data_IF_694065275477
#
_entry.id   IF_694065275477
#
_cell.length_a   1.000
_cell.length_b   1.000
_cell.length_c   1.000
_cell.angle_alpha   90.00
_cell.angle_beta   90.00
_cell.angle_gamma   90.00
#
_symmetry.space_group_name_H-M   'P 1'
#
loop_
_entity.id
_entity.type
_entity.pdbx_description
1 polymer ?
#
# COMPACT_ATOMS: atom_id res chain seq x y z
N UNK A 1 -42.40 2.51 26.50
CA UNK A 1 -41.82 3.54 27.68
C UNK A 1 -40.14 3.96 27.03
N UNK A 2 -39.67 5.35 27.07
CA UNK A 2 -38.74 5.37 26.68
C UNK A 2 -37.27 5.12 28.04
N UNK A 3 -36.46 3.92 27.38
CA UNK A 3 -35.51 3.55 28.33
C UNK A 3 -34.49 4.90 28.22
N UNK A 4 -34.58 5.90 29.08
CA UNK A 4 -33.70 7.33 29.64
C UNK A 4 -32.42 6.26 29.76
N UNK A 5 -31.33 6.51 28.58
CA UNK A 5 -30.03 5.97 29.24
C UNK A 5 -29.13 6.58 30.12
N UNK A 6 -28.69 6.70 31.46
CA UNK A 6 -28.16 7.44 31.80
C UNK A 6 -26.79 7.72 31.49
N UNK A 7 -26.49 8.71 30.82
CA UNK A 7 -25.17 9.13 30.51
C UNK A 7 -24.49 9.92 31.57
N UNK A 8 -23.03 9.48 31.68
CA UNK A 8 -22.08 9.96 33.13
C UNK A 8 -21.94 11.58 31.69
N UNK A 9 -21.30 12.17 33.35
CA UNK A 9 -20.74 14.02 32.83
C UNK A 9 -19.26 13.50 32.41
N UNK A 10 -18.56 12.49 33.12
CA UNK A 10 -17.02 12.23 32.26
C UNK A 10 -17.28 10.53 32.03
N UNK A 11 -16.42 10.18 31.28
CA UNK A 11 -15.91 8.96 30.85
C UNK A 11 -14.68 8.89 30.38
N UNK A 12 -14.24 7.08 29.94
CA UNK A 12 -12.97 6.84 29.74
C UNK A 12 -12.58 6.87 28.44
N UNK A 13 -11.42 7.24 28.19
CA UNK A 13 -10.48 7.39 26.44
C UNK A 13 -9.27 6.89 26.66
N UNK A 14 -9.04 6.55 25.45
CA UNK A 14 -7.65 6.45 25.20
C UNK A 14 -6.95 7.27 24.59
N UNK A 15 -5.98 8.27 25.17
CA UNK A 15 -5.15 9.92 24.92
C UNK A 15 -3.79 9.54 24.70
N UNK A 16 -3.88 10.34 23.49
CA UNK A 16 -2.03 9.94 22.71
C UNK A 16 -1.41 11.07 24.16
N UNK A 17 -0.33 10.59 24.34
CA UNK A 17 0.66 11.54 25.05
C UNK A 17 1.47 11.51 24.07
N UNK A 18 2.50 12.68 24.90
CA UNK A 18 3.51 13.27 24.50
C UNK A 18 4.63 12.89 23.89
N UNK A 19 5.06 11.56 24.45
CA UNK A 19 6.04 10.60 24.25
C UNK A 19 5.65 9.35 23.55
N UNK A 20 4.55 9.40 22.52
CA UNK A 20 4.15 8.41 22.00
C UNK A 20 3.68 7.46 22.54
N UNK A 21 3.10 7.66 23.28
CA UNK A 21 2.45 6.35 24.06
C UNK A 21 0.89 6.80 24.34
N UNK A 22 0.47 5.94 24.37
CA UNK A 22 -1.65 6.45 25.50
C UNK A 22 -1.62 5.98 26.52
N UNK A 23 -2.54 6.89 27.45
CA UNK A 23 -3.07 6.72 28.61
C UNK A 23 -4.51 6.74 28.70
N UNK A 24 -5.41 5.91 29.26
CA UNK A 24 -6.22 5.84 29.43
C UNK A 24 -6.61 7.31 30.50
N UNK A 25 -7.36 7.70 30.43
CA UNK A 25 -7.32 9.31 30.80
C UNK A 25 -9.62 9.26 30.88
N UNK A 26 -9.89 10.29 31.77
CA UNK A 26 -11.27 10.59 31.94
C UNK A 26 -11.27 12.22 31.40
N UNK A 27 -12.06 12.11 30.58
CA UNK A 27 -12.71 12.88 29.76
C UNK A 27 -14.45 13.83 29.87
N UNK A 28 -14.77 15.00 29.79
CA UNK A 28 -16.03 14.86 29.53
C UNK A 28 -17.01 13.89 28.40
N UNK A 29 -18.59 14.01 29.03
CA UNK A 29 -18.95 13.08 27.70
C UNK A 29 -19.48 14.47 26.65
N UNK A 30 -19.14 14.44 25.42
CA UNK A 30 -19.77 15.33 24.59
C UNK A 30 -20.79 14.95 23.92
N UNK A 31 -22.25 15.86 24.23
CA UNK A 31 -23.48 15.60 23.33
C UNK A 31 -24.07 15.43 22.37
N UNK A 32 -24.47 15.08 21.18
CA UNK A 32 -24.90 15.45 19.84
C UNK A 32 -25.73 16.47 19.29
N UNK A 33 -24.93 17.34 18.36
CA UNK A 33 -25.57 18.14 17.60
C UNK A 33 -26.85 17.50 17.02
N UNK A 34 -27.02 18.82 15.81
CA UNK A 34 -28.26 18.09 14.90
C UNK A 34 -27.74 17.03 13.69
N UNK A 35 -28.40 15.97 13.60
CA UNK A 35 -27.47 15.08 12.40
C UNK A 35 -26.98 14.26 13.13
N UNK A 36 -26.43 14.41 14.53
CA UNK A 36 -25.43 13.31 15.63
C UNK A 36 -26.11 12.52 16.32
N UNK A 37 -25.36 11.44 16.75
CA UNK A 37 -25.74 10.94 17.83
C UNK A 37 -24.81 10.30 18.88
N UNK A 38 -25.12 9.87 19.97
CA UNK A 38 -24.08 9.40 21.10
C UNK A 38 -24.40 8.63 21.01
N UNK A 39 -23.17 7.25 20.68
CA UNK A 39 -22.88 5.96 21.09
C UNK A 39 -21.88 5.74 21.93
N UNK A 40 -22.46 5.08 23.24
CA UNK A 40 -22.11 3.82 24.00
C UNK A 40 -21.46 2.66 23.25
N UNK A 41 -19.55 2.79 23.59
CA UNK A 41 -19.29 2.09 22.31
C UNK A 41 -19.21 0.96 23.76
N UNK A 42 -19.42 -0.22 22.94
CA UNK A 42 -19.07 -1.90 23.90
C UNK A 42 -17.85 -2.21 23.11
N UNK A 43 -17.77 -2.14 22.40
CA UNK A 43 -16.50 -2.83 21.27
C UNK A 43 -15.53 -2.07 20.56
N UNK A 44 -14.34 -1.72 20.43
CA UNK A 44 -14.02 -1.01 19.40
C UNK A 44 -12.52 -2.15 18.89
N UNK A 45 -12.90 -1.70 17.14
CA UNK A 45 -11.34 -2.86 16.23
C UNK A 45 -10.63 -2.19 16.03
N UNK A 46 -9.13 -2.51 16.23
CA UNK A 46 -8.02 -1.97 16.14
C UNK A 46 -7.81 -2.39 14.91
N UNK A 47 -6.97 -1.07 14.20
CA UNK A 47 -6.28 -0.84 12.71
C UNK A 47 -5.12 -1.08 12.84
N UNK A 48 -4.41 -1.26 12.25
CA UNK A 48 -2.86 -0.87 11.96
C UNK A 48 -2.60 0.97 12.09
N UNK A 49 -3.74 1.39 11.37
CA UNK A 49 -4.04 3.20 11.36
C UNK A 49 -3.93 4.00 12.79
N UNK A 50 -4.06 3.03 13.71
CA UNK A 50 -4.63 3.42 15.05
C UNK A 50 -2.96 3.22 16.14
N UNK A 51 -2.21 2.82 15.62
CA UNK A 51 -0.93 2.75 16.30
C UNK A 51 -0.08 3.52 15.84
N UNK A 52 -0.35 3.43 13.75
CA UNK A 52 0.25 3.80 13.44
C UNK A 52 0.38 5.85 13.53
N UNK A 53 -0.50 5.86 13.60
CA UNK A 53 -1.01 8.06 13.88
C UNK A 53 -0.39 8.46 15.18
N UNK A 54 -0.29 7.37 16.56
CA UNK A 54 1.20 7.58 17.28
C UNK A 54 2.24 7.83 16.65
N UNK A 55 2.47 6.47 16.48
CA UNK A 55 3.84 6.53 16.37
C UNK A 55 4.41 7.27 15.10
N UNK A 56 3.72 7.91 13.92
CA UNK A 56 4.06 8.65 12.64
C UNK A 56 3.89 9.94 13.01
N UNK A 57 3.64 10.55 14.32
CA UNK A 57 3.27 11.91 14.60
C UNK A 57 2.14 12.30 13.98
N UNK A 58 1.19 11.62 13.74
CA UNK A 58 0.04 12.23 12.62
C UNK A 58 -1.16 12.62 13.33
N UNK A 59 -1.61 12.68 14.38
CA UNK A 59 -2.61 13.11 16.07
C UNK A 59 -1.63 13.22 16.66
N UNK A 60 -1.93 15.08 17.09
CA UNK A 60 -0.75 15.04 18.53
C UNK A 60 -1.55 15.08 19.46
N UNK A 61 -0.21 15.38 20.76
CA UNK A 61 -0.81 14.89 21.85
C UNK A 61 -2.17 15.88 22.91
N UNK A 62 -3.01 14.79 23.55
CA UNK A 62 -4.09 15.27 23.95
C UNK A 62 -5.35 14.47 22.92
N UNK A 63 -4.85 14.23 22.33
CA UNK A 63 -6.43 13.94 20.93
C UNK A 63 -6.53 12.75 21.59
N UNK A 64 -7.79 11.96 21.05
CA UNK A 64 -8.03 10.27 21.63
C UNK A 64 -7.75 9.93 19.71
N UNK A 65 -7.58 8.35 20.31
CA UNK A 65 -7.11 7.02 19.19
C UNK A 65 -8.55 6.49 18.88
N UNK A 66 -8.07 5.22 18.01
CA UNK A 66 -9.01 4.59 17.62
C UNK A 66 -10.11 5.34 16.14
N UNK A 67 -9.98 3.76 15.15
CA UNK A 67 -11.03 4.21 14.22
C UNK A 67 -12.10 3.65 14.21
N UNK A 68 -12.41 1.83 14.39
CA UNK A 68 -13.11 1.64 14.66
C UNK A 68 -14.39 1.04 15.33
N UNK A 69 -15.43 0.98 16.02
CA UNK A 69 -15.98 0.96 16.98
C UNK A 69 -18.07 0.39 16.81
N UNK A 70 -18.19 -0.29 17.64
CA UNK A 70 -19.71 -0.70 17.98
C UNK A 70 -20.21 -0.33 19.89
N UNK A 71 -21.26 0.00 19.11
CA UNK A 71 -22.07 0.31 20.53
C UNK A 71 -23.35 0.81 20.47
N UNK A 72 -24.18 0.70 21.19
CA UNK A 72 -25.55 1.20 21.28
C UNK A 72 -26.30 2.65 21.23
N UNK A 73 -26.86 3.22 20.21
CA UNK A 73 -27.17 4.63 20.35
C UNK A 73 -27.89 5.23 21.67
N UNK A 74 -27.28 5.77 22.48
CA UNK A 74 -27.54 5.88 23.60
C UNK A 74 -28.46 8.03 23.89
N UNK A 75 -28.60 8.30 22.92
CA UNK A 75 -29.07 9.90 22.86
C UNK A 75 -28.88 10.11 20.99
N UNK A 76 -29.87 10.97 20.41
CA UNK A 76 -30.40 11.29 19.44
C UNK A 76 -29.84 13.08 18.98
N UNK A 77 -29.27 13.49 18.36
CA UNK A 77 -29.53 15.42 17.84
C UNK A 77 -30.26 15.34 17.32
N UNK A 78 -31.04 16.99 17.12
CA UNK A 78 -32.03 17.05 16.58
C UNK A 78 -32.21 16.56 14.97
N UNK A 79 -33.12 15.96 14.41
CA UNK A 79 -33.20 15.72 13.07
C UNK A 79 -33.00 14.68 12.27
N UNK A 80 -32.10 13.59 13.88
CA UNK A 80 -32.19 11.99 13.13
C UNK A 80 -33.45 11.30 13.45
N UNK A 81 -33.66 10.73 11.87
CA UNK A 81 -34.67 9.61 12.06
C UNK A 81 -34.37 8.29 11.70
N UNK A 82 -33.47 8.24 11.24
CA UNK A 82 -32.91 6.65 10.73
C UNK A 82 -32.56 5.90 11.62
N UNK A 83 -32.12 6.25 12.53
CA UNK A 83 -31.37 5.31 13.81
C UNK A 83 -32.23 5.53 15.19
N UNK A 84 -32.42 4.42 15.98
CA UNK A 84 -33.63 4.89 17.35
C UNK A 84 -32.29 4.70 18.22
N UNK A 85 -32.86 5.21 19.23
CA UNK A 85 -32.51 5.06 20.46
C UNK A 85 -32.65 3.44 20.90
N UNK A 86 -31.23 2.97 21.22
CA UNK A 86 -30.89 1.55 21.76
C UNK A 86 -30.62 0.52 20.59
N UNK A 87 -30.68 1.24 19.42
CA UNK A 87 -30.45 0.53 18.44
C UNK A 87 -28.60 0.22 18.15
N UNK A 88 -28.48 -0.81 18.05
CA UNK A 88 -26.69 -1.52 17.86
C UNK A 88 -26.01 -1.20 16.46
N UNK A 89 -25.21 -0.02 16.49
CA UNK A 89 -24.74 0.37 15.10
C UNK A 89 -22.81 0.02 15.54
N UNK A 90 -22.26 -0.12 13.93
CA UNK A 90 -21.20 0.25 13.95
C UNK A 90 -20.36 1.41 12.96
N UNK A 91 -19.52 1.44 13.29
CA UNK A 91 -18.82 2.99 12.06
C UNK A 91 -16.92 3.03 12.51
N UNK A 92 -16.74 3.44 11.12
CA UNK A 92 -15.68 3.87 11.05
C UNK A 92 -14.77 5.00 11.37
N UNK A 93 -14.21 5.80 12.20
CA UNK A 93 -13.34 7.25 12.60
C UNK A 93 -12.09 7.07 12.00
N UNK A 94 -12.13 8.44 10.77
CA UNK A 94 -11.06 8.46 10.15
C UNK A 94 -10.00 9.61 11.22
N UNK A 95 -9.62 9.37 12.14
CA UNK A 95 -8.67 10.00 13.22
C UNK A 95 -7.96 11.55 12.85
N UNK A 96 -8.03 11.81 11.63
CA UNK A 96 -7.53 13.15 10.91
C UNK A 96 -8.85 13.95 10.82
N UNK A 97 -10.01 13.11 10.29
CA UNK A 97 -11.16 13.91 10.34
C UNK A 97 -12.19 14.25 11.17
N UNK A 98 -12.52 13.31 12.47
CA UNK A 98 -13.00 13.43 12.91
C UNK A 98 -12.65 14.17 14.49
N UNK A 99 -12.90 14.96 15.83
CA UNK A 99 -12.96 15.35 16.54
C UNK A 99 -12.73 14.28 17.51
N UNK A 100 -13.22 13.26 17.52
CA UNK A 100 -13.45 12.26 18.41
C UNK A 100 -13.23 11.26 17.49
N UNK A 101 -12.74 10.08 18.39
CA UNK A 101 -12.28 8.50 17.88
C UNK A 101 -12.63 7.41 18.53
N UNK A 102 -12.26 6.04 18.28
CA UNK A 102 -13.22 5.27 18.67
C UNK A 102 -12.90 4.45 19.84
N UNK A 103 -11.54 4.45 20.63
CA UNK A 103 -11.39 4.26 21.78
C UNK A 103 -11.46 4.77 23.07
N UNK A 104 -12.85 4.89 23.28
CA UNK A 104 -13.45 5.67 24.45
C UNK A 104 -15.57 5.15 24.73
N UNK A 105 -15.53 5.49 25.81
CA UNK A 105 -16.99 4.75 25.97
C UNK A 105 -17.86 4.98 25.54
N UNK A 106 -18.11 7.00 25.19
CA UNK A 106 -19.00 7.44 24.66
C UNK A 106 -18.17 8.27 23.19
N UNK A 107 -18.71 8.40 22.34
CA UNK A 107 -18.74 8.99 21.53
C UNK A 107 -19.70 9.24 19.98
N UNK A 108 -19.56 10.85 19.83
CA UNK A 108 -20.30 11.16 18.98
C UNK A 108 -20.09 11.19 17.82
N UNK A 109 -20.84 10.84 16.84
CA UNK A 109 -20.57 10.99 15.76
C UNK A 109 -22.32 11.16 14.35
N UNK A 110 -21.26 11.17 13.15
CA UNK A 110 -22.66 11.32 12.13
C UNK A 110 -23.57 10.62 12.10
N UNK A 111 -24.96 10.66 12.37
CA UNK A 111 -25.97 9.70 12.34
C UNK A 111 -25.85 8.35 10.48
N UNK A 112 -25.35 9.37 9.71
CA UNK A 112 -24.97 8.63 8.33
C UNK A 112 -23.49 9.00 8.09
N UNK A 113 -23.12 8.05 7.35
CA UNK A 113 -23.18 6.43 7.54
C UNK A 113 -23.24 5.88 8.52
N UNK A 114 -23.72 5.00 9.18
CA UNK A 114 -24.36 4.11 10.67
C UNK A 114 -23.95 2.66 9.81
N UNK A 115 -23.30 1.32 10.31
CA UNK A 115 -23.87 0.17 9.85
C UNK A 115 -24.48 -0.29 10.92
N UNK A 116 -25.91 -0.90 10.56
CA UNK A 116 -26.51 -1.39 11.39
C UNK A 116 -26.01 -3.14 12.00
N UNK A 117 -25.67 -3.51 13.05
CA UNK A 117 -25.37 -4.75 13.83
C UNK A 117 -26.74 -5.86 14.00
N UNK A 118 -26.19 -6.54 12.97
CA UNK A 118 -27.74 -7.85 13.02
C UNK A 118 -27.33 -8.39 14.68
N UNK A 119 -28.53 -8.85 15.43
CA UNK A 119 -28.48 -9.54 16.29
C UNK A 119 -28.00 -10.69 16.78
N UNK A 120 -27.76 -11.51 15.81
CA UNK A 120 -26.79 -12.65 15.76
C UNK A 120 -25.44 -12.39 15.20
N UNK A 121 -24.87 -11.61 15.47
CA UNK A 121 -23.11 -11.27 15.37
C UNK A 121 -22.79 -10.17 16.81
N UNK A 122 -22.05 -10.93 17.15
CA UNK A 122 -21.44 -10.09 18.41
C UNK A 122 -20.14 -9.02 17.95
N UNK A 123 -20.72 -8.10 19.23
CA UNK A 123 -20.03 -6.75 19.08
C UNK A 123 -18.19 -6.88 18.49
N UNK A 124 -17.85 -8.16 18.90
CA UNK A 124 -16.43 -8.25 18.62
C UNK A 124 -16.04 -8.79 17.43
N UNK A 125 -16.89 -9.42 16.92
CA UNK A 125 -17.01 -9.84 15.02
C UNK A 125 -17.18 -8.27 14.45
N UNK A 126 -18.61 -7.58 14.83
CA UNK A 126 -18.85 -6.43 14.04
C UNK A 126 -17.78 -5.03 14.37
N UNK A 127 -16.97 -5.02 15.47
CA UNK A 127 -15.65 -4.08 15.17
C UNK A 127 -15.10 -4.41 14.51
N UNK A 128 -14.89 -5.76 13.50
CA UNK A 128 -13.52 -5.61 12.93
C UNK A 128 -13.74 -5.35 11.48
N UNK A 129 -14.88 -5.08 11.13
CA UNK A 129 -15.81 -4.33 10.02
C UNK A 129 -15.54 -3.50 9.41
N UNK A 130 -15.93 -2.53 10.16
CA UNK A 130 -15.75 -1.10 9.46
C UNK A 130 -14.97 -0.62 8.49
N UNK A 131 -13.58 -0.16 9.26
CA UNK A 131 -12.20 0.18 8.30
C UNK A 131 -12.44 -0.40 6.92
N UNK A 132 -12.16 -1.89 6.91
CA UNK A 132 -11.77 -3.02 6.42
C UNK A 132 -12.93 -2.98 5.44
N UNK A 133 -13.90 -3.00 5.65
CA UNK A 133 -15.27 -2.67 4.25
C UNK A 133 -15.11 -1.57 4.08
N UNK A 134 -15.14 -0.97 4.77
CA UNK A 134 -15.53 0.17 3.85
C UNK A 134 -14.17 0.92 2.98
N UNK A 135 -13.13 1.19 3.35
CA UNK A 135 -12.02 0.86 2.58
C UNK A 135 -12.04 0.24 1.47
N UNK A 136 -12.68 -1.22 1.61
CA UNK A 136 -12.72 -1.90 0.21
C UNK A 136 -13.70 -1.73 -0.87
N UNK A 137 -14.74 -1.43 0.05
CA UNK A 137 -16.17 -0.47 -0.85
C UNK A 137 -16.01 0.42 -1.52
N UNK A 138 -15.29 1.78 -0.86
CA UNK A 138 -14.79 2.95 -1.32
C UNK A 138 -13.58 2.88 -1.93
N UNK A 139 -12.82 1.87 -2.23
CA UNK A 139 -11.89 1.93 -3.61
C UNK A 139 -12.19 0.95 -4.91
N UNK A 140 -12.96 -0.04 -4.75
CA UNK A 140 -13.80 -0.64 -5.52
C UNK A 140 -14.38 0.33 -6.44
N UNK A 141 -15.30 0.87 -5.81
CA UNK A 141 -16.58 1.77 -5.98
C UNK A 141 -16.95 3.05 -6.60
N UNK A 142 -15.69 4.01 -5.65
CA UNK A 142 -15.49 4.94 -5.25
C UNK A 142 -14.44 5.85 -6.18
N UNK A 143 -13.22 5.13 -5.73
CA UNK A 143 -12.05 5.48 -6.75
C UNK A 143 -12.18 4.84 -7.84
N UNK A 144 -12.13 3.45 -8.20
CA UNK A 144 -11.91 2.59 -9.44
C UNK A 144 -13.07 2.85 -10.12
N UNK A 145 -14.12 3.14 -9.74
CA UNK A 145 -15.86 3.67 -10.53
C UNK A 145 -16.14 1.57 -11.03
N UNK A 146 -15.37 0.37 -10.31
CA UNK A 146 -15.69 -0.94 -10.25
C UNK A 146 -17.59 -0.88 -10.60
N UNK A 147 -18.06 -1.42 -11.71
CA UNK A 147 -19.90 -1.36 -11.24
C UNK A 147 -19.94 -2.53 -10.54
N UNK A 148 -21.33 -2.10 -9.89
CA UNK A 148 -21.89 -2.87 -8.53
C UNK A 148 -22.39 -4.07 -9.57
N UNK A 149 -22.43 -4.70 -10.54
CA UNK A 149 -22.87 -5.61 -11.45
C UNK A 149 -22.13 -5.74 -12.74
N UNK A 150 -20.22 -6.69 -12.39
CA UNK A 150 -19.76 -6.78 -13.90
C UNK A 150 -20.44 -7.41 -14.42
N UNK A 151 -20.25 -7.34 -15.88
CA UNK A 151 -20.53 -8.67 -16.48
C UNK A 151 -19.74 -9.89 -16.75
N UNK A 152 -20.20 -11.13 -16.11
CA UNK A 152 -19.34 -12.24 -15.60
C UNK A 152 -18.49 -12.62 -16.05
N UNK A 153 -17.68 -11.90 -16.71
CA UNK A 153 -16.49 -12.18 -17.55
C UNK A 153 -14.97 -11.35 -17.06
N UNK A 154 -15.10 -10.26 -16.09
CA UNK A 154 -14.30 -9.30 -15.65
C UNK A 154 -13.86 -9.84 -14.47
N UNK A 155 -12.28 -9.79 -14.77
CA UNK A 155 -11.24 -10.42 -13.69
C UNK A 155 -10.67 -9.46 -12.68
N UNK A 156 -10.45 -9.55 -11.26
CA UNK A 156 -9.54 -8.33 -10.68
C UNK A 156 -8.62 -9.49 -10.18
N UNK A 157 -7.01 -9.22 -9.85
CA UNK A 157 -6.58 -9.79 -8.77
C UNK A 157 -5.95 -8.87 -7.96
N UNK A 158 -6.20 -9.13 -6.13
CA UNK A 158 -6.13 -8.60 -5.58
C UNK A 158 -4.44 -9.62 -4.35
N UNK A 159 -3.77 -8.59 -4.42
CA UNK A 159 -2.63 -8.51 -3.99
C UNK A 159 -2.53 -8.81 -2.31
N UNK A 160 -2.22 -9.13 -1.54
CA UNK A 160 -2.23 -9.44 -0.25
C UNK A 160 -3.51 -9.72 0.46
N UNK A 161 -4.06 -10.71 -0.58
CA UNK A 161 -6.21 -11.19 -0.06
C UNK A 161 -6.11 -11.67 1.75
N UNK A 162 -5.05 -12.02 1.96
CA UNK A 162 -5.10 -12.83 3.20
C UNK A 162 -5.59 -11.85 4.76
N UNK A 163 -5.55 -10.69 4.49
CA UNK A 163 -5.97 -10.05 5.44
C UNK A 163 -7.10 -8.75 5.25
N UNK A 164 -8.23 -8.17 6.13
CA UNK A 164 -8.91 -7.44 6.21
C UNK A 164 -9.28 -6.20 4.62
N UNK A 165 -8.46 -5.36 4.64
CA UNK A 165 -9.40 -4.43 3.09
C UNK A 165 -9.21 -5.71 2.48
N UNK A 166 -8.13 -6.25 1.82
CA UNK A 166 -8.07 -7.43 0.59
C UNK A 166 -8.94 -8.41 0.33
N UNK A 167 -8.76 -9.09 1.85
CA UNK A 167 -10.38 -9.55 2.21
C UNK A 167 -12.21 -9.42 2.17
N UNK A 168 -12.24 -8.09 2.15
CA UNK A 168 -13.35 -7.92 1.89
C UNK A 168 -13.06 -7.00 0.68
N UNK A 169 -12.51 -6.92 -0.09
CA UNK A 169 -12.23 -6.60 -1.63
C UNK A 169 -12.91 -7.58 -2.44
N UNK A 170 -11.72 -8.73 -1.81
CA UNK A 170 -12.46 -9.99 -2.43
C UNK A 170 -13.65 -10.49 -2.50
N UNK A 171 -14.42 -10.83 -1.42
CA UNK A 171 -15.73 -11.10 -0.87
C UNK A 171 -16.54 -9.58 -1.67
N UNK A 172 -16.54 -8.36 -1.54
CA UNK A 172 -17.09 -7.73 -2.65
C UNK A 172 -16.95 -7.94 -3.75
N UNK A 173 -16.01 -8.20 -4.65
CA UNK A 173 -15.67 -8.18 -5.97
C UNK A 173 -16.92 -9.75 -6.16
N UNK A 174 -16.57 -10.56 -5.54
CA UNK A 174 -17.02 -11.85 -5.77
C UNK A 174 -19.00 -12.04 -5.73
N UNK A 175 -19.41 -11.03 -4.50
CA UNK A 175 -20.67 -10.87 -4.78
C UNK A 175 -21.25 -9.80 -5.80
N UNK A 176 -20.23 -9.26 -6.44
CA UNK A 176 -21.05 -8.49 -7.39
C UNK A 176 -20.34 -9.20 -9.20
N UNK A 177 -20.26 -10.52 -9.29
CA UNK A 177 -20.18 -10.78 -10.27
C UNK A 177 -19.02 -11.36 -10.67
N UNK A 178 -17.74 -10.79 -10.10
CA UNK A 178 -16.12 -10.69 -10.69
C UNK A 178 -15.50 -12.42 -10.58
N UNK A 179 -14.75 -12.45 -11.23
CA UNK A 179 -13.51 -13.30 -11.29
C UNK A 179 -12.49 -13.04 -10.12
N UNK A 180 -11.98 -13.42 -9.33
CA UNK A 180 -11.30 -12.67 -8.69
C UNK A 180 -10.42 -13.80 -8.34
N UNK A 181 -8.76 -13.14 -8.35
CA UNK A 181 -7.45 -14.40 -7.66
C UNK A 181 -7.46 -13.61 -6.94
N UNK A 182 -6.80 -14.10 -5.81
CA UNK A 182 -6.25 -13.95 -4.85
C UNK A 182 -5.21 -14.24 -4.41
N UNK A 183 -3.84 -13.11 -3.95
CA UNK A 183 -2.59 -14.29 -3.72
C UNK A 183 -2.43 -13.39 -2.45
N UNK A 184 -1.93 -13.99 -1.90
CA UNK A 184 -0.83 -14.75 -0.38
C UNK A 184 0.74 -15.27 -0.48
N UNK A 185 1.31 -14.81 0.52
CA UNK A 185 2.46 -15.46 0.95
C UNK A 185 2.42 -17.12 1.29
N UNK A 186 3.25 -18.26 0.86
CA UNK A 186 2.54 -19.38 1.80
C UNK A 186 2.01 -19.58 2.92
N UNK A 187 3.21 -18.66 3.59
CA UNK A 187 2.51 -18.76 5.66
C UNK A 187 1.06 -18.25 5.30
N UNK A 188 0.90 -17.21 4.28
CA UNK A 188 -0.95 -16.83 4.67
C UNK A 188 -2.25 -17.38 3.92
N UNK A 189 -1.30 -18.65 2.99
CA UNK A 189 -2.61 -19.55 2.24
C UNK A 189 -3.77 -19.61 2.94
N UNK A 190 -3.29 -20.51 3.63
CA UNK A 190 -4.70 -20.90 4.55
C UNK A 190 -5.62 -19.93 5.51
N UNK A 191 -5.42 -18.17 5.27
CA UNK A 191 -6.11 -17.66 5.70
C UNK A 191 -7.42 -17.76 4.38
N UNK A 192 -6.58 -17.85 2.94
CA UNK A 192 -7.69 -17.62 2.15
C UNK A 192 -8.74 -18.44 1.92
N UNK A 193 -8.57 -19.85 2.68
CA UNK A 193 -9.69 -21.17 2.24
C UNK A 193 -11.10 -20.40 1.93
N UNK A 194 -11.56 -19.78 3.25
CA UNK A 194 -13.21 -19.15 3.21
C UNK A 194 -13.21 -18.17 1.74
N UNK A 195 -11.81 -17.71 1.12
CA UNK A 195 -12.54 -16.82 -0.24
C UNK A 195 -12.14 -17.76 -1.65
N UNK A 196 -11.74 -19.08 -1.16
CA UNK A 196 -12.09 -20.01 -2.31
C UNK A 196 -13.22 -20.63 -2.38
N UNK A 197 -13.72 -20.97 -1.12
CA UNK A 197 -15.40 -21.15 -1.01
C UNK A 197 -16.29 -20.14 -1.40
N UNK A 198 -16.18 -18.74 -1.40
CA UNK A 198 -16.64 -17.87 -2.14
C UNK A 198 -16.64 -17.58 -3.59
N UNK A 199 -15.74 -18.60 -4.41
CA UNK A 199 -15.64 -18.81 -6.09
C UNK A 199 -14.58 -17.77 -5.57
N UNK A 200 -13.35 -17.15 -5.15
CA UNK A 200 -12.40 -16.49 -5.46
C UNK A 200 -10.96 -18.24 -6.27
N UNK A 201 -10.57 -17.90 -7.29
CA UNK A 201 -8.92 -18.12 -7.13
C UNK A 201 -7.82 -18.01 -6.48
N UNK A 202 -7.51 -18.33 -5.72
CA UNK A 202 -6.12 -18.78 -4.94
C UNK A 202 -5.07 -18.98 -5.27
N UNK A 203 -3.97 -17.93 -5.65
CA UNK A 203 -2.27 -18.46 -6.36
C UNK A 203 -1.40 -17.90 -4.96
N UNK A 204 -0.50 -18.89 -4.71
CA UNK A 204 0.28 -18.12 -3.62
C UNK A 204 1.63 -18.09 -4.62
N UNK A 205 1.99 -17.17 -4.69
CA UNK A 205 3.57 -16.32 -5.27
C UNK A 205 4.29 -15.92 -3.91
N UNK A 206 5.33 -17.06 -4.20
CA UNK A 206 6.62 -16.25 -3.47
C UNK A 206 7.59 -16.01 -4.91
N UNK A 207 7.91 -14.46 -4.93
CA UNK A 207 8.84 -14.10 -5.47
C UNK A 207 10.26 -14.36 -6.18
N UNK A 208 10.97 -15.42 -4.52
CA UNK A 208 11.87 -15.99 -4.59
C UNK A 208 11.83 -17.28 -4.72
N UNK A 209 10.84 -17.89 -5.52
CA UNK A 209 10.42 -19.17 -5.41
C UNK A 209 11.86 -19.87 -6.59
N UNK A 210 11.81 -20.84 -6.91
CA UNK A 210 12.69 -21.82 -8.17
C UNK A 210 11.73 -21.23 -9.38
N UNK A 211 12.76 -20.91 -10.99
CA UNK A 211 11.68 -20.59 -11.73
C UNK A 211 10.98 -21.70 -11.92
N UNK A 212 10.91 -22.70 -12.47
CA UNK A 212 10.02 -23.77 -12.52
C UNK A 212 9.00 -23.97 -11.72
N UNK A 213 9.04 -23.42 -10.41
CA UNK A 213 7.46 -23.37 -9.72
C UNK A 213 7.32 -22.13 -10.07
N UNK A 214 8.05 -21.14 -10.50
CA UNK A 214 7.25 -19.43 -10.83
C UNK A 214 6.33 -20.24 -12.42
N UNK A 215 7.03 -20.88 -13.03
CA UNK A 215 6.05 -21.83 -14.09
C UNK A 215 4.71 -21.98 -13.49
N UNK A 216 5.33 -23.07 -12.98
CA UNK A 216 3.75 -24.05 -12.31
C UNK A 216 2.90 -22.22 -11.87
N UNK A 217 3.08 -21.67 -11.31
CA UNK A 217 2.52 -20.50 -10.92
C UNK A 217 1.87 -19.90 -12.19
N UNK A 218 2.64 -19.29 -12.92
CA UNK A 218 2.14 -18.61 -14.19
C UNK A 218 1.78 -19.32 -15.09
N UNK A 219 1.44 -20.99 -15.40
CA UNK A 219 0.63 -21.92 -15.92
C UNK A 219 -1.00 -21.57 -15.02
N UNK A 220 -0.99 -21.85 -13.84
CA UNK A 220 -2.29 -21.77 -13.16
C UNK A 220 -2.92 -20.25 -13.19
N UNK A 221 -2.31 -19.47 -12.97
CA UNK A 221 -2.21 -17.83 -13.13
C UNK A 221 -3.27 -17.79 -14.78
N UNK A 222 -2.86 -18.31 -15.57
CA UNK A 222 -3.15 -18.37 -16.68
C UNK A 222 -4.44 -18.69 -16.89
N UNK A 223 -4.07 -20.27 -17.06
CA UNK A 223 -5.63 -21.29 -17.25
C UNK A 223 -6.90 -20.48 -16.06
N UNK A 224 -6.63 -19.81 -15.15
CA UNK A 224 -7.80 -19.26 -14.38
C UNK A 224 -8.80 -18.46 -15.48
N UNK A 225 -7.92 -17.48 -16.11
CA UNK A 225 -8.97 -16.58 -16.94
C UNK A 225 -8.38 -16.42 -18.82
N UNK A 226 -7.23 -17.70 -19.22
CA UNK A 226 -7.23 -17.96 -20.22
C UNK A 226 -6.26 -16.69 -20.50
N UNK A 227 -5.74 -15.84 -19.74
CA UNK A 227 -4.75 -14.56 -19.84
C UNK A 227 -4.34 -14.24 -18.94
N UNK A 228 -2.99 -13.30 -18.63
CA UNK A 228 -2.74 -12.44 -17.59
C UNK A 228 -2.27 -11.19 -18.43
N UNK A 229 -3.37 -9.86 -18.49
CA UNK A 229 -3.17 -8.96 -19.26
C UNK A 229 -1.79 -8.02 -19.20
N UNK A 230 -1.94 -7.98 -17.65
CA UNK A 230 -0.80 -7.01 -17.27
C UNK A 230 0.07 -7.90 -15.45
N UNK A 231 1.54 -8.00 -15.94
CA UNK A 231 2.43 -8.57 -14.81
C UNK A 231 2.65 -6.75 -14.03
N UNK A 232 2.45 -7.21 -12.54
CA UNK A 232 2.77 -5.91 -11.87
C UNK A 232 4.12 -6.35 -10.96
N UNK A 233 5.72 -6.15 -11.20
CA UNK A 233 6.38 -6.81 -10.11
C UNK A 233 6.39 -5.38 -9.27
N UNK A 234 5.90 -5.59 -8.08
CA UNK A 234 5.69 -4.55 -6.88
C UNK A 234 6.46 -5.19 -5.56
N UNK A 235 6.60 -6.26 -5.38
CA UNK A 235 7.52 -7.02 -4.46
C UNK A 235 9.00 -6.26 -3.66
N UNK A 236 9.37 -6.03 -2.78
CA UNK A 236 10.46 -5.51 -2.45
C UNK A 236 10.44 -5.15 -0.58
N UNK A 237 11.93 -5.13 -0.32
CA UNK A 237 12.00 -4.52 1.31
C UNK A 237 13.65 -4.31 0.66
N UNK A 238 13.76 -3.44 1.63
CA UNK A 238 15.20 -3.17 2.14
C UNK A 238 15.70 -2.93 3.38
N UNK A 239 17.05 -3.08 3.49
CA UNK A 239 17.89 -3.28 4.90
C UNK A 239 18.94 -2.38 4.93
N UNK A 240 18.95 -1.24 5.78
CA UNK A 240 19.79 -0.07 5.57
C UNK A 240 21.04 -0.60 6.20
N UNK A 241 22.65 0.28 6.02
CA UNK A 241 23.36 0.17 6.95
C UNK A 241 24.59 0.87 5.41
N UNK A 242 26.16 1.15 6.45
CA UNK A 242 27.27 1.26 5.44
C UNK A 242 27.49 0.12 4.75
N UNK A 243 28.25 0.00 3.70
CA UNK A 243 28.39 -0.91 1.65
C UNK A 243 29.26 -1.83 2.80
N UNK A 244 30.29 -2.02 4.00
CA UNK A 244 31.40 -2.74 4.49
C UNK A 244 30.16 -3.59 5.55
N UNK A 245 29.61 -2.59 6.10
CA UNK A 245 28.11 -3.62 7.36
C UNK A 245 27.55 -4.51 6.98
N UNK A 246 27.07 -4.45 5.23
CA UNK A 246 26.16 -5.73 5.01
C UNK A 246 27.10 -7.04 4.80
N UNK A 247 26.33 -8.08 5.10
CA UNK A 247 26.47 -9.62 5.08
C UNK A 247 26.14 -9.66 3.60
N UNK A 248 26.84 -10.53 3.38
CA UNK A 248 26.75 -11.65 1.97
C UNK A 248 25.37 -11.81 1.65
N UNK A 249 24.58 -12.19 2.96
CA UNK A 249 23.35 -12.94 2.42
C UNK A 249 22.16 -11.70 2.81
N UNK A 250 21.93 -10.98 3.49
CA UNK A 250 21.44 -8.97 3.18
C UNK A 250 21.91 -9.05 1.94
N UNK A 251 23.24 -8.88 1.16
CA UNK A 251 23.25 -8.56 -0.14
C UNK A 251 22.21 -9.00 -1.11
N UNK A 252 22.63 -10.31 -1.22
CA UNK A 252 21.73 -11.67 -1.73
C UNK A 252 20.27 -11.50 -1.25
N UNK A 253 19.55 -11.69 -0.03
CA UNK A 253 18.20 -11.42 -0.32
C UNK A 253 17.81 -10.12 -0.53
N UNK A 254 18.15 -8.69 -0.51
CA UNK A 254 17.51 -7.60 -1.45
C UNK A 254 17.60 -7.88 -3.09
N UNK A 255 19.04 -8.25 -3.45
CA UNK A 255 18.68 -8.54 -4.88
C UNK A 255 17.95 -9.68 -5.05
N UNK A 256 17.67 -10.54 -4.62
CA UNK A 256 17.08 -12.03 -4.71
C UNK A 256 15.69 -11.33 -5.20
N UNK A 257 14.95 -10.83 -3.88
CA UNK A 257 13.60 -9.94 -4.11
C UNK A 257 13.55 -8.96 -4.86
N UNK A 258 13.85 -7.82 -4.58
CA UNK A 258 14.46 -6.86 -5.24
C UNK A 258 14.16 -7.04 -7.17
N UNK A 259 15.08 -7.78 -7.38
CA UNK A 259 16.09 -7.96 -8.63
C UNK A 259 15.31 -9.69 -9.28
N UNK A 260 15.90 -10.20 -9.06
CA UNK A 260 15.99 -11.57 -9.43
C UNK A 260 14.82 -12.17 -9.77
N UNK A 261 13.91 -12.27 -8.37
CA UNK A 261 12.44 -12.70 -8.07
C UNK A 261 11.96 -11.94 -9.26
N UNK A 262 11.32 -10.76 -9.73
CA UNK A 262 11.13 -9.99 -10.31
C UNK A 262 11.25 -10.53 -11.64
N UNK A 263 12.74 -10.80 -12.14
CA UNK A 263 13.33 -11.04 -13.46
C UNK A 263 12.48 -12.56 -13.86
N UNK A 264 12.79 -13.58 -12.55
CA UNK A 264 12.15 -14.62 -12.81
C UNK A 264 10.77 -15.18 -12.66
N UNK A 265 9.73 -14.10 -11.89
CA UNK A 265 8.25 -13.84 -12.15
C UNK A 265 8.09 -13.78 -14.45
N UNK A 266 8.50 -12.29 -14.21
CA UNK A 266 8.44 -12.23 -15.69
C UNK A 266 8.96 -13.22 -16.81
N UNK A 267 10.19 -13.97 -16.78
CA UNK A 267 10.51 -14.79 -17.60
C UNK A 267 9.25 -16.21 -17.60
N UNK A 268 8.89 -16.31 -16.38
CA UNK A 268 7.53 -17.41 -16.25
C UNK A 268 6.15 -16.78 -17.11
N UNK A 269 5.77 -15.55 -17.13
CA UNK A 269 4.54 -14.94 -17.72
C UNK A 269 4.86 -14.93 -18.98
N UNK A 270 5.96 -14.26 -19.69
CA UNK A 270 6.44 -13.76 -21.21
C UNK A 270 5.72 -14.59 -22.13
N UNK A 271 6.17 -16.05 -21.83
CA UNK A 271 5.73 -17.14 -23.04
C UNK A 271 4.15 -16.88 -23.14
N UNK A 272 3.31 -16.68 -21.84
CA UNK A 272 1.77 -16.65 -22.28
C UNK A 272 1.29 -15.39 -23.15
N UNK A 273 2.31 -14.24 -22.33
CA UNK A 273 1.94 -13.00 -22.99
C UNK A 273 2.48 -12.76 -24.80
N UNK A 274 3.38 -13.45 -24.97
CA UNK A 274 4.17 -13.73 -26.36
C UNK A 274 3.10 -14.39 -27.25
N UNK A 275 2.42 -15.62 -26.70
CA UNK A 275 1.59 -16.29 -27.04
C UNK A 275 0.53 -15.61 -27.77
N UNK A 276 0.36 -14.88 -27.50
CA UNK A 276 -1.22 -13.73 -27.71
C UNK A 276 -0.68 -12.56 -28.35
N UNK A 277 0.72 -12.30 -28.49
CA UNK A 277 0.80 -10.74 -28.66
C UNK A 277 0.17 -9.80 -28.07
N UNK A 278 0.28 -9.81 -27.01
CA UNK A 278 -0.83 -8.67 -25.96
C UNK A 278 -0.63 -9.16 -24.28
N UNK A 279 0.21 -8.44 -23.83
CA UNK A 279 0.25 -8.12 -22.70
C UNK A 279 1.47 -6.99 -22.09
N UNK A 280 1.49 -6.49 -20.69
CA UNK A 280 2.08 -5.97 -20.41
C UNK A 280 3.17 -6.27 -18.84
N UNK A 281 4.51 -5.92 -18.72
CA UNK A 281 5.68 -6.03 -17.26
C UNK A 281 5.25 -4.90 -16.98
N UNK A 282 4.87 -4.29 -15.87
CA UNK A 282 4.95 -3.09 -15.14
C UNK A 282 5.82 -3.80 -13.81
N UNK A 283 6.64 -2.54 -13.27
CA UNK A 283 7.96 -2.45 -12.22
C UNK A 283 8.06 -1.28 -11.80
N UNK A 284 8.07 -1.88 -10.31
CA UNK A 284 8.04 -0.60 -9.40
C UNK A 284 9.47 -0.32 -8.76
N UNK A 285 10.13 0.61 -9.56
CA UNK A 285 11.32 0.89 -9.37
C UNK A 285 11.60 1.95 -7.72
N UNK A 286 12.54 2.94 -7.67
CA UNK A 286 12.16 3.88 -7.06
C UNK A 286 13.38 5.53 -7.15
N UNK A 287 12.89 6.28 -6.77
CA UNK A 287 13.90 7.41 -6.72
C UNK A 287 15.39 6.76 -6.57
N UNK A 288 15.43 6.06 -5.75
CA UNK A 288 16.95 5.45 -5.16
C UNK A 288 17.38 4.98 -6.70
N UNK A 289 16.80 4.84 -7.82
CA UNK A 289 17.29 4.70 -8.57
C UNK A 289 18.35 5.35 -9.27
N UNK A 290 18.04 6.59 -9.34
CA UNK A 290 18.83 7.87 -9.47
C UNK A 290 20.15 8.59 -8.37
N UNK A 291 19.56 8.36 -7.44
CA UNK A 291 20.20 9.54 -6.29
C UNK A 291 21.18 8.25 -5.33
N UNK A 292 22.63 8.34 -5.19
CA UNK A 292 22.60 7.55 -3.78
C UNK A 292 22.21 7.95 -2.85
N UNK A 293 21.72 7.36 -1.64
CA UNK A 293 21.05 7.05 -0.76
C UNK A 293 21.89 6.94 0.93
N UNK A 294 22.51 7.63 1.49
CA UNK A 294 23.61 6.93 2.25
C UNK A 294 22.41 6.03 3.62
N UNK A 295 23.03 4.85 3.17
CA UNK A 295 22.63 3.66 4.60
C UNK A 295 21.74 2.99 3.46
N UNK A 296 21.70 3.01 2.30
CA UNK A 296 20.60 2.26 1.51
C UNK A 296 21.39 2.04 0.04
N UNK A 297 22.72 2.14 -0.02
CA UNK A 297 23.50 1.68 -1.46
C UNK A 297 23.35 0.19 -1.77
N UNK A 298 22.68 -0.93 -1.14
CA UNK A 298 22.55 -1.82 -1.78
C UNK A 298 20.86 -2.06 -2.20
N UNK A 299 20.30 -1.50 -1.77
CA UNK A 299 18.43 -1.01 -1.83
C UNK A 299 18.60 -0.36 -3.39
N UNK A 300 19.44 0.73 -3.25
CA UNK A 300 19.80 1.57 -4.59
C UNK A 300 20.15 0.97 -5.82
N UNK A 301 20.99 -0.06 -5.69
CA UNK A 301 22.01 -0.81 -6.52
C UNK A 301 21.02 -1.93 -7.17
N UNK A 302 20.05 -2.66 -6.45
CA UNK A 302 18.89 -2.74 -6.70
C UNK A 302 17.82 -2.55 -7.77
N UNK A 303 17.61 -1.35 -7.53
CA UNK A 303 17.27 -0.57 -8.45
C UNK A 303 17.06 0.63 -9.36
N UNK A 304 18.31 1.07 -9.48
CA UNK A 304 18.94 1.03 -11.01
C UNK A 304 19.06 -0.30 -11.60
N UNK A 305 19.42 -1.41 -10.95
CA UNK A 305 19.48 -1.91 -11.97
C UNK A 305 18.50 -2.97 -12.62
N UNK A 306 17.15 -2.59 -12.24
CA UNK A 306 16.06 -3.05 -12.23
C UNK A 306 15.45 -1.82 -13.45
N UNK A 307 15.82 -0.61 -13.07
CA UNK A 307 15.61 0.57 -13.91
C UNK A 307 16.06 0.27 -15.28
N UNK A 308 17.47 -0.06 -15.62
CA UNK A 308 18.03 -0.42 -16.98
C UNK A 308 17.75 -1.60 -17.68
N UNK A 309 17.35 -2.94 -16.72
CA UNK A 309 16.31 -3.92 -16.76
C UNK A 309 15.52 -4.11 -17.45
N UNK A 310 14.64 -2.74 -16.94
CA UNK A 310 12.89 -3.33 -18.05
C UNK A 310 13.09 -2.24 -19.29
N UNK A 311 13.92 -1.23 -19.11
CA UNK A 311 14.10 -0.30 -20.03
C UNK A 311 14.35 -1.43 -21.38
N UNK A 312 15.73 -1.97 -21.33
CA UNK A 312 16.03 -3.50 -22.50
C UNK A 312 14.78 -4.48 -22.54
N UNK A 313 14.32 -4.95 -21.45
CA UNK A 313 12.82 -6.16 -21.63
C UNK A 313 11.56 -5.45 -22.35
N UNK A 314 11.39 -4.04 -22.70
CA UNK A 314 10.30 -3.49 -23.51
C UNK A 314 11.08 -3.49 -24.75
N UNK A 315 12.61 -3.23 -25.21
CA UNK A 315 12.81 -3.12 -26.64
C UNK A 315 12.98 -4.83 -26.96
N UNK A 316 13.65 -5.67 -26.35
CA UNK A 316 13.17 -7.03 -26.24
C UNK A 316 12.09 -7.46 -26.88
N UNK A 317 10.62 -7.17 -25.95
CA UNK A 317 9.28 -7.64 -25.89
C UNK A 317 8.28 -6.90 -26.99
N UNK A 318 9.07 -5.59 -27.59
CA UNK A 318 7.89 -4.93 -28.10
C UNK A 318 7.45 -5.72 -29.58
N UNK A 319 9.18 -6.38 -30.53
CA UNK A 319 8.21 -6.64 -31.50
C UNK A 319 7.20 -7.82 -32.05
N UNK A 320 6.93 -8.43 -30.41
CA UNK A 320 6.09 -9.18 -30.18
C UNK A 320 4.90 -8.84 -29.73
N UNK A 321 4.60 -7.45 -29.43
CA UNK A 321 3.73 -6.57 -29.63
C UNK A 321 3.19 -6.35 -27.53
N UNK A 322 4.32 -6.54 -27.04
CA UNK A 322 4.18 -6.58 -25.60
C UNK A 322 4.70 -5.42 -25.30
N UNK A 323 4.60 -4.60 -23.98
CA UNK A 323 5.39 -3.23 -23.05
C UNK A 323 5.84 -4.19 -22.30
N UNK A 324 7.26 -3.29 -21.52
CA UNK A 324 7.24 -2.98 -19.84
C UNK A 324 7.25 -1.05 -19.89
N UNK A 325 7.41 -1.62 -18.83
CA UNK A 325 7.14 0.04 -17.93
C UNK A 325 7.49 0.18 -16.47
N UNK A 326 8.17 0.57 -16.44
CA UNK A 326 8.91 1.44 -15.10
C UNK A 326 8.39 2.59 -14.81
N UNK A 327 7.46 2.11 -13.33
CA UNK A 327 7.34 3.48 -12.24
C UNK A 327 8.13 3.64 -11.00
N UNK A 328 8.38 4.78 -10.85
CA UNK A 328 9.95 5.32 -10.34
C UNK A 328 9.06 6.35 -9.12
N UNK A 329 8.65 5.85 -8.01
CA UNK A 329 7.89 6.78 -6.76
C UNK A 329 8.58 7.20 -6.53
N UNK A 330 8.63 8.26 -5.86
CA UNK A 330 9.21 9.15 -4.46
C UNK A 330 8.98 8.41 -3.44
N UNK A 331 8.97 9.23 -2.88
CA UNK A 331 8.35 8.99 -0.91
C UNK A 331 7.06 9.14 -1.08
N UNK A 332 6.28 8.31 -0.86
CA UNK A 332 4.89 7.78 -0.62
C UNK A 332 4.55 7.95 0.85
N UNK A 333 3.25 7.89 1.22
CA UNK A 333 2.66 8.05 2.78
C UNK A 333 2.67 6.30 2.68
N UNK A 334 3.69 5.31 2.82
CA UNK A 334 3.18 3.66 2.84
C UNK A 334 3.81 3.36 4.09
N UNK A 335 3.74 2.05 4.38
CA UNK A 335 4.53 1.72 5.32
C UNK A 335 5.92 1.12 5.09
N UNK A 336 6.20 1.42 3.83
CA UNK A 336 7.14 0.96 3.55
C UNK A 336 8.56 1.55 4.30
N UNK A 337 8.84 2.78 4.21
CA UNK A 337 10.07 3.50 5.52
C UNK A 337 9.51 3.18 7.30
N UNK A 338 8.10 2.15 7.35
CA UNK A 338 8.00 2.86 8.66
C UNK A 338 8.78 1.77 9.38
N UNK A 339 8.91 2.36 10.95
CA UNK A 339 9.59 1.56 11.63
C UNK A 339 9.36 -0.28 11.83
N UNK A 340 9.97 -0.81 11.60
CA UNK A 340 9.94 -2.55 11.72
C UNK A 340 9.21 -2.88 10.72
N UNK A 341 9.27 -2.29 9.44
CA UNK A 341 9.30 -2.76 8.12
C UNK A 341 10.78 -2.72 7.27
N UNK A 342 11.82 -2.03 8.17
CA UNK A 342 12.71 -2.07 7.09
C UNK A 342 14.35 -2.55 8.65
N UNK A 343 14.70 -3.45 8.09
CA UNK A 343 16.05 -3.91 8.42
C UNK A 343 17.02 -2.86 8.56
N UNK A 344 17.81 -3.08 9.54
CA UNK A 344 19.27 -2.50 9.84
C UNK A 344 20.13 -3.76 9.66
N UNK A 345 21.44 -3.40 8.85
CA UNK A 345 22.23 -4.70 9.18
C UNK A 345 22.76 -4.89 10.51
N UNK A 346 23.13 -6.52 10.74
CA UNK A 346 23.32 -7.08 11.97
C UNK A 346 24.61 -7.10 12.02
N UNK A 347 25.62 -6.45 11.14
CA UNK A 347 27.32 -6.55 11.22
C UNK A 347 27.37 -5.13 11.66
N UNK A 348 27.01 -4.36 12.44
CA UNK A 348 27.00 -2.86 12.76
C UNK A 348 28.97 -2.60 13.22
N UNK A 349 29.07 -1.84 12.28
CA UNK A 349 30.71 -1.32 13.01
C UNK A 349 30.55 -0.08 13.65
N UNK A 350 31.95 -0.05 14.80
CA UNK A 350 31.93 1.61 15.08
C UNK A 350 31.90 2.44 14.22
N UNK A 351 33.08 2.36 13.46
CA UNK A 351 33.30 3.51 12.69
C UNK A 351 31.98 4.16 11.82
N UNK A 352 31.08 3.55 11.49
CA UNK A 352 30.01 3.87 11.27
C UNK A 352 29.03 4.75 11.46
N UNK A 353 29.10 4.75 12.95
CA UNK A 353 27.70 4.73 13.77
C UNK A 353 26.90 5.67 13.52
N UNK A 354 27.70 6.92 13.60
CA UNK A 354 27.15 8.35 13.77
C UNK A 354 26.65 8.27 11.98
N UNK A 355 27.11 8.14 11.38
CA UNK A 355 26.74 8.19 9.72
C UNK A 355 25.79 7.07 9.35
N UNK A 356 25.64 6.17 9.84
CA UNK A 356 24.40 5.25 9.51
C UNK A 356 23.14 5.86 10.39
N UNK A 357 23.54 6.33 11.83
CA UNK A 357 22.54 6.72 12.80
C UNK A 357 21.82 8.05 12.27
N UNK A 358 22.82 8.99 11.87
CA UNK A 358 21.65 10.14 10.89
C UNK A 358 21.16 10.04 9.61
N UNK A 359 21.61 8.59 9.14
CA UNK A 359 21.13 8.29 7.54
C UNK A 359 19.63 8.26 8.07
N UNK A 360 19.57 6.97 9.23
CA UNK A 360 18.42 6.12 9.81
C UNK A 360 17.62 7.44 9.97
N UNK A 361 18.22 7.72 11.18
CA UNK A 361 17.31 9.44 11.94
C UNK A 361 16.69 10.06 10.58
N UNK A 362 17.17 10.18 9.73
CA UNK A 362 16.55 11.34 8.16
C UNK A 362 15.79 10.55 7.39
N UNK A 363 15.96 9.29 7.72
CA UNK A 363 14.94 7.99 6.56
C UNK A 363 13.59 7.85 7.27
N UNK A 364 13.64 7.85 8.50
CA UNK A 364 12.56 7.74 9.96
C UNK A 364 12.05 9.30 10.23
N UNK A 365 12.29 10.42 9.74
CA UNK A 365 12.32 11.76 10.38
C UNK A 365 10.91 11.69 8.76
N UNK A 366 11.64 11.23 7.71
CA UNK A 366 10.62 11.29 6.39
C UNK A 366 9.33 10.82 6.50
N UNK A 367 9.35 9.16 7.30
CA UNK A 367 7.97 8.59 7.89
C UNK A 367 6.72 9.59 8.24
N UNK A 368 5.64 9.55 7.70
CA UNK A 368 4.56 10.19 8.28
C UNK A 368 4.53 11.33 7.13
N UNK A 369 5.90 11.91 6.88
CA UNK A 369 6.13 13.29 6.17
C UNK A 369 6.44 13.00 4.67
N UNK A 370 6.18 11.94 4.09
CA UNK A 370 6.26 11.59 2.68
C UNK A 370 5.56 12.69 1.96
N UNK A 371 5.95 13.52 0.75
CA UNK A 371 5.17 13.94 -0.08
C UNK A 371 4.01 13.55 -0.91
N UNK A 372 4.31 11.84 -1.61
CA UNK A 372 3.19 10.94 -2.15
C UNK A 372 2.10 10.59 -1.75
N UNK A 373 0.79 10.82 -2.22
CA UNK A 373 -0.36 10.43 -2.15
C UNK A 373 -0.33 8.97 -2.74
N UNK A 374 -0.34 7.70 -1.68
CA UNK A 374 -0.47 6.55 -3.01
C UNK A 374 -1.79 6.17 -3.04
N UNK A 375 -2.62 6.71 -2.94
CA UNK A 375 -3.92 6.32 -3.82
C UNK A 375 -3.98 6.95 -4.89
N UNK A 376 -3.23 8.80 -5.39
CA UNK A 376 -3.14 9.20 -6.53
C UNK A 376 -2.32 8.55 -7.56
N UNK A 377 -1.05 7.85 -6.40
CA UNK A 377 0.29 7.22 -7.36
C UNK A 377 -0.36 6.15 -7.95
N UNK A 378 -1.14 5.36 -7.54
CA UNK A 378 -1.73 4.06 -7.94
C UNK A 378 -2.65 4.53 -9.09
N UNK A 379 -3.82 5.48 -8.81
CA UNK A 379 -4.55 5.64 -9.90
C UNK A 379 -3.87 6.31 -11.51
N UNK A 380 -2.52 6.86 -11.61
CA UNK A 380 -1.64 7.55 -11.91
C UNK A 380 -1.33 6.33 -12.72
N UNK A 381 -0.01 5.48 -12.18
CA UNK A 381 0.14 4.21 -12.46
C UNK A 381 -1.38 3.27 -13.69
N UNK A 382 -2.42 3.51 -12.83
CA UNK A 382 -3.75 2.70 -13.94
C UNK A 382 -3.92 3.23 -15.23
N UNK A 383 -3.72 4.65 -15.17
CA UNK A 383 -3.73 5.50 -16.33
C UNK A 383 -2.75 5.26 -17.27
N UNK A 384 -1.83 5.17 -17.03
CA UNK A 384 -0.59 5.19 -17.78
C UNK A 384 -0.46 3.32 -18.14
N UNK A 385 -1.10 2.22 -17.23
CA UNK A 385 -1.57 1.24 -17.66
C UNK A 385 -2.16 0.69 -18.93
N UNK A 386 -3.56 1.85 -18.69
CA UNK A 386 -4.64 1.75 -19.95
C UNK A 386 -4.22 2.40 -21.06
N UNK A 387 -3.57 3.29 -20.91
CA UNK A 387 -3.62 4.56 -22.00
C UNK A 387 -4.93 5.37 -21.99
N UNK A 388 -5.35 5.46 -20.49
CA UNK A 388 -6.89 6.28 -20.29
C UNK A 388 -6.41 7.57 -19.40
N UNK A 389 -7.75 8.22 -18.86
CA UNK A 389 -7.07 8.92 -18.32
C UNK A 389 -5.69 10.37 -18.24
N UNK A 390 -5.21 10.65 -17.03
CA UNK A 390 -4.16 10.98 -17.37
C UNK A 390 -2.86 10.71 -19.05
N UNK A 391 -3.17 9.70 -19.22
CA UNK A 391 -2.39 9.13 -20.02
C UNK A 391 -2.95 8.76 -21.67
N UNK A 392 -4.67 9.25 -21.62
CA UNK A 392 -4.98 9.46 -22.68
C UNK A 392 -4.12 10.29 -24.28
N UNK A 393 -4.63 9.61 -24.63
CA UNK A 393 -3.98 10.34 -26.46
C UNK A 393 -2.17 10.69 -26.33
N UNK A 394 -2.15 9.96 -25.44
CA UNK A 394 0.18 10.26 -25.66
C UNK A 394 0.65 9.33 -25.85
N UNK A 395 2.06 9.91 -25.86
CA UNK A 395 2.54 8.35 -26.37
C UNK A 395 3.38 8.15 -25.15
N UNK A 396 2.92 6.85 -24.33
CA UNK A 396 2.90 6.37 -22.65
C UNK A 396 4.75 6.23 -23.34
N UNK A 397 5.35 6.89 -22.07
CA UNK A 397 6.98 6.14 -21.90
C UNK A 397 7.35 5.30 -21.05
N UNK A 398 8.46 4.34 -21.50
CA UNK A 398 8.80 3.39 -20.46
C UNK A 398 9.23 3.41 -19.18
N UNK A 399 9.62 4.72 -18.70
CA UNK A 399 10.35 5.02 -17.23
C UNK A 399 9.29 6.45 -16.91
N UNK A 400 8.27 6.32 -15.60
CA UNK A 400 7.39 7.36 -15.37
C UNK A 400 7.71 7.22 -13.90
N UNK A 401 8.00 8.86 -13.47
CA UNK A 401 8.72 9.55 -12.25
C UNK A 401 7.08 9.78 -11.70
N UNK A 402 6.85 9.37 -10.24
CA UNK A 402 5.91 9.84 -9.60
C UNK A 402 6.22 10.58 -8.34
N UNK A 403 5.57 11.47 -8.14
CA UNK A 403 6.38 12.39 -7.16
C UNK A 403 7.17 13.61 -7.60
N UNK A 404 6.92 14.73 -6.90
CA UNK A 404 7.81 16.51 -7.26
C UNK A 404 9.31 16.34 -6.83
N UNK A 405 9.66 15.14 -5.97
CA UNK A 405 10.44 14.76 -5.07
C UNK A 405 11.68 13.87 -6.13
N UNK A 406 10.81 12.51 -6.30
CA UNK A 406 11.73 11.81 -7.88
C UNK A 406 11.93 12.47 -9.22
N UNK A 407 10.97 13.41 -9.81
CA UNK A 407 11.30 14.53 -11.09
C UNK A 407 12.27 15.51 -10.80
N UNK A 408 12.31 15.96 -9.31
CA UNK A 408 13.54 16.99 -9.10
C UNK A 408 14.68 16.41 -9.25
N UNK A 409 15.02 14.93 -8.26
CA UNK A 409 16.41 14.52 -8.23
C UNK A 409 16.95 13.40 -9.51
N UNK A 410 15.77 12.95 -10.53
CA UNK A 410 16.02 12.27 -11.60
C UNK A 410 16.48 13.48 -12.88
N UNK A 411 15.94 14.68 -12.55
CA UNK A 411 16.44 15.99 -13.55
C UNK A 411 17.39 16.94 -13.16
N UNK A 412 18.17 16.66 -12.07
CA UNK A 412 19.33 16.97 -11.03
C UNK A 412 20.61 16.17 -11.48
N UNK A 413 20.27 14.97 -11.50
CA UNK A 413 21.08 14.04 -11.87
C UNK A 413 21.60 13.91 -13.06
N UNK A 414 20.54 13.76 -13.81
CA UNK A 414 20.96 14.16 -15.65
C UNK A 414 21.80 15.36 -15.78
N UNK A 415 21.71 16.83 -15.01
CA UNK A 415 22.12 17.98 -15.43
C UNK A 415 23.63 17.67 -15.09
N UNK A 416 23.45 16.93 -13.60
CA UNK A 416 25.17 16.76 -13.17
C UNK A 416 26.17 15.73 -13.88
N UNK A 417 25.30 14.87 -14.85
CA UNK A 417 25.86 14.22 -16.08
C UNK A 417 26.45 14.56 -16.97
N UNK A 418 25.39 15.41 -17.79
CA UNK A 418 25.69 16.36 -18.61
C UNK A 418 26.97 17.49 -18.31
N UNK A 419 26.73 18.13 -17.29
CA UNK A 419 28.02 19.06 -16.62
C UNK A 419 29.45 18.39 -16.94
N UNK A 420 29.35 17.03 -16.26
CA UNK A 420 30.53 16.37 -15.67
C UNK A 420 31.24 15.58 -17.53
N UNK A 421 30.16 15.52 -18.52
CA UNK A 421 30.29 14.59 -19.46
C UNK A 421 30.99 16.19 -20.67
N UNK A 422 30.83 17.29 -20.49
CA UNK A 422 30.92 18.65 -21.26
C UNK A 422 31.91 19.02 -20.49
N UNK A 423 32.80 18.84 -19.44
CA UNK A 423 33.67 19.28 -18.46
C UNK A 423 34.52 18.33 -19.07
N UNK A 424 35.00 17.18 -19.23
CA UNK A 424 35.65 16.35 -19.24
C UNK A 424 35.65 16.08 -20.97
N UNK A 425 34.80 16.28 -21.51
CA UNK A 425 34.53 15.99 -22.89
C UNK A 425 36.05 15.18 -23.92
N UNK A 426 36.64 16.54 -23.50
CA UNK A 426 37.93 16.24 -24.28
C UNK A 426 38.55 15.27 -24.14
N UNK A 427 38.49 14.71 -22.56
CA UNK A 427 39.29 13.85 -21.97
C UNK A 427 38.78 12.05 -22.62
N UNK A 428 37.44 12.43 -22.57
CA UNK A 428 36.56 11.20 -22.42
C UNK A 428 36.96 10.46 -23.62
N UNK A 429 36.91 11.75 -24.86
CA UNK A 429 36.50 11.18 -26.43
C UNK A 429 38.01 11.33 -27.32
N UNK A 430 39.38 11.41 -25.85
CA UNK A 430 40.77 10.88 -26.77
C UNK A 430 41.25 10.00 -26.67
N UNK A 431 40.02 8.56 -26.69
CA UNK A 431 40.71 7.20 -26.43
C UNK A 431 39.73 6.85 -27.69
N UNK A 432 39.56 7.73 -28.32
CA UNK A 432 38.93 7.26 -29.89
C UNK A 432 40.35 6.89 -30.82
N UNK A 433 40.01 6.08 -31.76
CA UNK A 433 40.80 6.32 -33.09
C UNK A 433 40.89 7.70 -33.71
N UNK A 434 42.11 8.12 -34.08
CA UNK A 434 41.73 9.56 -34.98
C UNK A 434 40.76 8.77 -36.19
N UNK A 435 40.28 10.05 -36.61
CA UNK A 435 39.62 10.33 -37.70
C UNK A 435 40.02 9.49 -39.13
N UNK A 436 40.14 8.84 -39.03
CA UNK A 436 40.19 8.49 -40.54
C UNK A 436 41.26 6.81 -40.46
N UNK A 437 41.22 6.23 -39.23
CA UNK A 437 41.33 5.05 -38.80
C UNK A 437 40.82 3.77 -39.81
#
# INVERSE_FOLDING_TARGET
MSTQYTIPETHLAVIIQPNKTVAVERVPVVHPGPGEVLIKVSTAGQNPADWKVIQFDVSPPGKGIGSDLVGTVVELGAGVEDVALGERVGTVLVARLHESSAFREYVVVPSKPLIRIPDNVSDEVAAVVPSGAYSAAYGLHTLLGFPLNAPFNRSILVWGGSASVGWYTIQLAKLTGWKVIATARPRSMAKLDDLKQLGAETLELEVTAPLDELHAVAKTAVAIYGHVDVLVNNAGFFVGGAIEEFTPQETYDQFNTNLFGPLNVARAFLPYMRARRAGMVAWVGSLASWVPIVNLGVYGSTKIAMRLFSMTLNDDITPFGLRSILFEPGYFRTPFIAPGRSDVSTNRINDYREMCGRAEAALQAVDGNQLGDPEKGAQVMVDFIRGEGQAAGKNVPTVIHLGSDTVRDAARVCNETLQRIDEWKDVFVSTDFPEGV
#
